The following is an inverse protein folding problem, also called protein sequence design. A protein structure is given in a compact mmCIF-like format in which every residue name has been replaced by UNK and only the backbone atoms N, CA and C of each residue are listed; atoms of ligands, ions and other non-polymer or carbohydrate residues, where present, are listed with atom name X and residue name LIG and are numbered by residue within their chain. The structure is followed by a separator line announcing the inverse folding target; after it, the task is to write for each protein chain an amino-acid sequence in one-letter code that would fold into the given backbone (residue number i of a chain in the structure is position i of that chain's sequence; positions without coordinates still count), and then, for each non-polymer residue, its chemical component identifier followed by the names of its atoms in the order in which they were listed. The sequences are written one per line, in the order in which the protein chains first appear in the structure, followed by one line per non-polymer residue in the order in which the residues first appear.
data_IF_376811871170
#
_entry.id   IF_376811871170
#
_cell.length_a   1.000
_cell.length_b   1.000
_cell.length_c   1.000
_cell.angle_alpha   90.00
_cell.angle_beta   90.00
_cell.angle_gamma   90.00
#
_symmetry.space_group_name_H-M   'P 1'
#
loop_
_entity.id
_entity.type
_entity.pdbx_description
1 polymer ?
#
# COMPACT_ATOMS: atom_id res chain seq x y z
N UNK A 1 -17.52 30.10 32.97
CA UNK A 1 -15.98 30.60 32.64
C UNK A 1 -15.62 30.28 31.23
N UNK A 2 -15.51 31.77 30.36
CA UNK A 2 -15.90 32.22 28.97
C UNK A 2 -15.02 32.89 28.99
N UNK A 3 -13.42 33.39 28.79
CA UNK A 3 -12.72 33.87 28.23
C UNK A 3 -12.12 33.71 26.99
N UNK A 4 -12.37 34.25 25.88
CA UNK A 4 -11.84 34.50 24.92
C UNK A 4 -10.93 34.00 24.14
N UNK A 5 -11.27 33.09 23.52
CA UNK A 5 -10.48 31.91 22.17
C UNK A 5 -10.64 33.13 20.91
N UNK A 6 -10.85 34.11 21.07
CA UNK A 6 -11.09 35.20 19.63
C UNK A 6 -9.70 35.61 19.57
N UNK A 7 -9.14 36.17 20.64
CA UNK A 7 -8.09 37.35 21.02
C UNK A 7 -6.73 36.40 20.66
N UNK A 8 -6.83 34.79 21.17
CA UNK A 8 -5.58 34.01 20.80
C UNK A 8 -5.30 33.70 19.38
N UNK A 9 -6.46 33.88 18.82
CA UNK A 9 -6.15 33.45 16.94
C UNK A 9 -5.68 34.11 16.01
N UNK A 10 -6.53 35.52 16.27
CA UNK A 10 -5.74 36.97 15.75
C UNK A 10 -4.05 37.54 16.08
N UNK A 11 -3.76 37.03 17.78
CA UNK A 11 -2.32 37.63 17.62
C UNK A 11 -1.17 36.63 17.23
N UNK A 12 -2.00 35.27 16.97
CA UNK A 12 -1.17 34.35 15.73
C UNK A 12 -1.05 34.57 14.20
N UNK A 13 -2.10 35.02 14.10
CA UNK A 13 -2.59 35.41 12.62
C UNK A 13 -1.13 36.15 12.17
N UNK A 14 -1.30 37.03 13.10
CA UNK A 14 -0.43 38.79 12.31
C UNK A 14 1.40 38.31 12.81
N UNK A 15 1.41 37.25 13.41
CA UNK A 15 3.15 36.45 13.12
C UNK A 15 3.24 35.76 11.92
N UNK A 16 2.44 34.50 11.62
CA UNK A 16 2.51 34.29 10.24
C UNK A 16 2.40 34.82 9.10
N UNK A 17 2.46 36.39 8.82
CA UNK A 17 2.53 37.14 7.78
C UNK A 17 3.92 37.61 7.62
N UNK A 18 4.88 38.11 8.79
CA UNK A 18 6.37 38.42 8.94
C UNK A 18 7.36 36.90 8.74
N UNK A 19 6.83 36.18 9.17
CA UNK A 19 8.17 34.65 8.65
C UNK A 19 8.17 34.26 7.22
N UNK A 20 7.06 34.82 6.28
CA UNK A 20 7.32 33.88 5.19
C UNK A 20 8.14 34.46 4.11
N UNK A 21 8.84 35.38 4.45
CA UNK A 21 10.70 35.53 3.69
C UNK A 21 11.71 35.16 4.20
N UNK A 22 12.34 34.42 4.66
CA UNK A 22 13.72 33.98 4.70
C UNK A 22 13.43 32.37 4.69
N UNK A 23 14.16 32.04 3.50
CA UNK A 23 14.78 31.05 3.27
C UNK A 23 15.90 30.62 4.02
N UNK A 24 16.32 29.02 4.27
CA UNK A 24 17.07 28.53 4.28
C UNK A 24 18.04 28.88 5.60
N UNK A 25 17.64 28.07 6.84
CA UNK A 25 18.72 27.67 7.63
C UNK A 25 18.73 26.48 8.69
N UNK A 26 19.19 25.83 9.26
CA UNK A 26 19.47 25.15 10.62
C UNK A 26 17.92 25.40 11.55
N UNK A 27 16.65 24.05 11.69
CA UNK A 27 15.53 24.42 12.27
C UNK A 27 16.07 25.03 13.95
N UNK A 28 15.72 26.35 14.00
CA UNK A 28 16.06 27.37 15.83
C UNK A 28 14.99 26.24 16.46
N UNK A 29 15.73 26.48 17.86
CA UNK A 29 14.48 26.08 18.83
C UNK A 29 13.40 26.43 18.81
N UNK A 30 13.45 28.05 18.32
CA UNK A 30 11.73 28.36 18.33
C UNK A 30 10.99 28.03 17.12
N UNK A 31 11.87 27.19 16.14
CA UNK A 31 10.80 26.90 14.87
C UNK A 31 10.72 25.08 15.63
N UNK A 32 11.30 24.91 16.41
CA UNK A 32 10.90 23.05 16.93
C UNK A 32 9.85 23.44 18.03
N UNK A 33 10.18 24.02 18.41
CA UNK A 33 9.01 24.46 19.41
C UNK A 33 7.53 25.55 18.60
N UNK A 34 7.68 26.01 17.53
CA UNK A 34 6.48 26.06 16.92
C UNK A 34 6.14 24.80 16.18
N UNK A 35 6.73 23.87 16.06
CA UNK A 35 6.34 22.75 15.20
C UNK A 35 5.83 21.74 16.47
N UNK A 36 6.40 21.43 17.16
CA UNK A 36 5.71 21.14 19.05
C UNK A 36 3.98 21.74 19.48
N UNK A 37 4.60 22.87 19.26
CA UNK A 37 3.07 23.97 19.49
C UNK A 37 1.83 23.97 18.80
N UNK A 38 1.86 23.62 17.32
CA UNK A 38 0.98 23.31 16.57
C UNK A 38 1.09 22.11 16.30
N UNK A 39 2.00 20.86 16.84
CA UNK A 39 1.35 19.87 16.44
C UNK A 39 0.55 19.56 18.20
N UNK A 40 0.67 19.62 19.11
CA UNK A 40 -0.49 19.93 20.59
C UNK A 40 -1.54 20.38 20.13
N UNK A 41 -1.56 21.49 19.05
CA UNK A 41 -3.15 22.39 19.11
C UNK A 41 -3.91 21.44 18.21
N UNK A 42 -3.34 20.76 17.06
CA UNK A 42 -3.93 19.83 15.96
C UNK A 42 -3.93 18.50 16.60
N UNK A 43 -3.23 17.83 17.55
CA UNK A 43 -3.67 16.99 18.69
C UNK A 43 -5.41 17.23 19.43
N UNK A 44 -5.17 18.54 19.75
CA UNK A 44 -5.99 19.28 20.62
C UNK A 44 -7.54 19.47 20.08
N UNK A 45 -7.57 19.89 18.70
CA UNK A 45 -8.45 20.11 17.72
C UNK A 45 -8.97 18.56 17.83
N UNK A 46 -7.86 17.48 17.08
CA UNK A 46 -8.55 16.28 16.54
C UNK A 46 -8.92 15.25 17.74
N UNK A 47 -9.02 15.43 19.26
CA UNK A 47 -9.47 14.98 20.39
C UNK A 47 -10.95 15.79 20.68
N UNK A 48 -10.75 17.05 20.20
CA UNK A 48 -11.72 17.61 20.50
C UNK A 48 -13.19 17.79 19.31
N UNK A 49 -12.68 16.97 17.56
CA UNK A 49 -13.44 17.19 16.87
C UNK A 49 -13.97 15.89 16.30
N UNK A 50 -13.33 14.48 17.57
CA UNK A 50 -13.22 13.28 17.16
C UNK A 50 -14.95 12.59 18.60
N UNK A 51 -15.49 11.93 17.97
CA UNK A 51 -15.99 10.88 19.24
C UNK A 51 -15.30 10.60 19.73
N UNK A 52 -15.73 10.40 21.66
CA UNK A 52 -14.87 10.46 22.57
C UNK A 52 -14.02 8.61 22.06
N UNK A 53 -15.11 8.26 21.41
CA UNK A 53 -14.53 6.73 21.72
C UNK A 53 -13.18 6.68 20.25
N UNK A 54 -13.35 7.41 19.27
CA UNK A 54 -11.86 7.51 18.56
C UNK A 54 -11.01 8.18 19.32
N UNK A 55 -11.47 9.26 20.21
CA UNK A 55 -10.01 10.09 20.93
C UNK A 55 -9.28 8.99 21.98
N UNK A 56 -10.28 8.26 22.51
CA UNK A 56 -9.52 7.37 23.51
C UNK A 56 -8.75 6.66 22.85
N UNK A 57 -8.94 5.54 21.87
CA UNK A 57 -8.41 4.40 20.89
C UNK A 57 -6.96 5.19 20.42
N UNK A 58 -7.13 6.89 19.93
CA UNK A 58 -5.81 6.95 19.20
C UNK A 58 -5.10 7.82 20.49
N UNK A 59 -5.45 7.91 22.22
CA UNK A 59 -4.73 8.09 23.17
C UNK A 59 -3.95 6.38 23.50
N UNK A 60 -4.83 5.59 23.37
CA UNK A 60 -3.98 4.45 23.51
C UNK A 60 -3.04 3.90 22.33
N UNK A 61 -3.04 4.26 21.73
CA UNK A 61 -2.44 4.13 20.35
C UNK A 61 -0.72 4.86 20.31
N UNK A 62 -1.58 6.29 21.27
CA UNK A 62 -0.14 6.80 21.33
C UNK A 62 0.64 6.68 22.04
N UNK A 63 -0.54 6.25 23.76
CA UNK A 63 0.92 5.69 24.77
C UNK A 63 1.88 4.29 24.31
N UNK A 64 1.18 3.28 23.43
CA UNK A 64 1.86 2.00 22.50
C UNK A 64 2.65 2.71 22.15
N UNK A 65 2.72 3.52 21.30
CA UNK A 65 3.93 3.73 20.43
C UNK A 65 4.99 5.06 21.21
N UNK A 66 4.82 5.20 22.40
CA UNK A 66 6.23 6.06 23.74
C UNK A 66 6.64 5.00 23.91
N UNK A 67 5.85 3.60 24.23
CA UNK A 67 6.02 2.09 25.22
C UNK A 67 7.48 1.80 23.96
N UNK A 68 6.87 1.58 22.49
CA UNK A 68 7.55 1.30 21.99
C UNK A 68 8.85 1.96 21.45
N UNK A 69 8.96 3.15 21.51
CA UNK A 69 10.29 4.04 21.37
C UNK A 69 10.99 4.00 22.75
N UNK A 70 10.55 4.31 23.72
CA UNK A 70 11.26 3.59 25.34
C UNK A 70 11.72 2.47 25.45
N UNK A 71 12.05 1.58 24.62
CA UNK A 71 12.55 -0.10 24.57
C UNK A 71 11.34 -0.80 25.29
N UNK A 72 10.22 -0.33 25.52
CA UNK A 72 9.03 -0.95 26.11
C UNK A 72 8.78 -2.50 24.76
N UNK A 73 8.66 -3.71 25.79
CA UNK A 73 8.54 -4.70 25.20
C UNK A 73 7.28 -5.43 24.69
N UNK A 74 6.82 -4.68 23.84
CA UNK A 74 5.25 -5.20 23.52
C UNK A 74 5.41 -7.06 23.11
N UNK A 75 4.62 -7.86 23.61
CA UNK A 75 4.74 -9.36 23.99
C UNK A 75 5.50 -9.91 22.45
N UNK A 76 6.92 -9.99 22.18
CA UNK A 76 7.03 -9.99 20.79
C UNK A 76 6.75 -11.92 20.83
N UNK A 77 5.66 -11.87 20.08
CA UNK A 77 5.49 -13.18 19.79
C UNK A 77 6.49 -13.85 18.77
N UNK A 78 7.34 -14.54 18.89
CA UNK A 78 7.96 -15.63 17.72
C UNK A 78 7.55 -16.35 16.85
N UNK A 79 6.41 -15.41 15.92
CA UNK A 79 5.32 -16.04 15.47
C UNK A 79 6.44 -16.33 13.90
N UNK A 80 5.94 -17.31 13.01
CA UNK A 80 6.67 -17.23 11.89
C UNK A 80 5.64 -16.84 10.72
N UNK A 81 5.42 -16.06 10.53
CA UNK A 81 4.55 -15.27 9.62
C UNK A 81 4.67 -15.38 8.11
N UNK A 82 3.55 -15.91 7.36
CA UNK A 82 3.48 -16.76 6.36
C UNK A 82 2.87 -15.68 5.51
N UNK A 83 2.77 -16.06 4.48
CA UNK A 83 1.76 -15.21 3.11
C UNK A 83 -0.19 -15.86 3.64
N UNK A 84 -0.74 -14.87 3.01
CA UNK A 84 -2.17 -14.65 4.00
C UNK A 84 -2.56 -15.34 5.49
N UNK A 85 -1.59 -14.89 6.01
CA UNK A 85 -1.92 -14.98 7.42
C UNK A 85 -2.86 -13.72 7.91
N UNK A 86 -3.90 -13.77 8.52
CA UNK A 86 -4.58 -13.05 9.24
C UNK A 86 -4.10 -12.16 10.85
N UNK A 87 -3.26 -11.05 10.80
CA UNK A 87 -2.70 -10.34 11.99
C UNK A 87 -3.53 -9.19 12.75
N UNK A 88 -3.72 -9.16 13.80
CA UNK A 88 -4.36 -7.73 14.25
C UNK A 88 -2.45 -6.82 14.61
N UNK A 89 -2.81 -5.55 13.95
CA UNK A 89 -1.85 -4.73 13.59
C UNK A 89 -2.00 -3.27 14.30
N UNK A 90 -0.72 -3.27 15.04
CA UNK A 90 -1.09 -1.65 15.52
C UNK A 90 -0.31 -0.74 14.73
N UNK A 91 -1.41 0.18 13.73
CA UNK A 91 -1.22 1.19 13.02
C UNK A 91 -1.22 2.50 13.30
N UNK A 92 -0.95 2.81 14.85
CA UNK A 92 -0.74 4.12 15.47
C UNK A 92 0.01 4.84 14.32
N UNK A 93 -0.24 6.06 14.11
CA UNK A 93 0.48 6.94 13.32
C UNK A 93 0.10 7.81 12.39
N UNK A 94 -0.95 7.68 12.18
CA UNK A 94 -1.83 8.30 11.09
C UNK A 94 -2.83 9.05 11.62
N UNK A 95 -3.42 10.17 11.33
CA UNK A 95 -4.27 10.99 11.44
C UNK A 95 -5.88 10.53 10.94
N UNK A 96 -5.62 9.33 9.77
CA UNK A 96 -6.59 8.93 9.60
C UNK A 96 -7.46 8.39 11.14
N UNK A 97 -9.11 8.66 10.75
CA UNK A 97 -9.47 8.01 11.95
C UNK A 97 -9.60 6.86 11.93
N UNK A 98 -9.78 5.84 10.43
CA UNK A 98 -9.98 4.14 10.65
C UNK A 98 -8.48 3.83 11.75
N UNK A 99 -7.42 3.98 10.92
CA UNK A 99 -6.06 3.66 11.10
C UNK A 99 -5.58 3.96 12.38
N UNK A 100 -6.48 4.96 13.53
CA UNK A 100 -6.44 5.32 14.96
C UNK A 100 -6.15 4.13 15.89
N UNK A 101 -6.70 2.68 15.45
CA UNK A 101 -6.61 2.09 16.34
C UNK A 101 -6.08 0.71 15.57
N UNK A 102 -5.86 -0.64 16.38
CA UNK A 102 -5.33 -2.14 16.27
C UNK A 102 -6.56 -2.13 14.87
N UNK A 103 -5.73 -3.00 13.81
CA UNK A 103 -6.84 -3.48 12.83
C UNK A 103 -6.34 -4.91 12.37
N UNK A 104 -6.96 -5.41 11.38
CA UNK A 104 -6.48 -6.71 11.13
C UNK A 104 -6.18 -6.63 9.78
N UNK A 105 -5.31 -7.00 9.36
CA UNK A 105 -4.39 -7.17 8.33
C UNK A 105 -4.26 -8.36 7.20
N UNK A 106 -4.07 -8.53 6.25
CA UNK A 106 -4.05 -9.67 5.55
C UNK A 106 -2.35 -9.80 5.46
N UNK A 107 -1.06 -10.61 5.78
CA UNK A 107 0.37 -10.87 5.68
C UNK A 107 0.32 -11.06 4.34
N UNK A 108 1.48 -9.88 2.97
CA UNK A 108 1.26 -10.41 1.69
C UNK A 108 2.45 -11.51 1.72
N UNK A 109 4.19 -10.42 2.38
CA UNK A 109 5.19 -10.92 2.18
C UNK A 109 6.21 -10.76 3.54
N UNK A 110 6.63 -11.65 3.88
CA UNK A 110 7.16 -11.46 4.71
C UNK A 110 9.07 -11.04 4.19
N UNK A 111 9.48 -9.77 4.63
CA UNK A 111 10.40 -8.79 4.05
C UNK A 111 12.20 -9.21 4.91
N UNK A 112 12.94 -9.34 4.48
CA UNK A 112 13.79 -9.46 5.17
C UNK A 112 14.22 -7.84 5.59
N UNK A 113 14.44 -7.61 7.06
CA UNK A 113 14.88 -6.28 7.18
C UNK A 113 16.23 -6.32 7.78
N UNK A 114 16.86 -5.56 7.68
CA UNK A 114 18.50 -5.40 8.60
C UNK A 114 18.50 -5.39 10.24
N UNK A 115 19.28 -5.83 10.73
CA UNK A 115 19.16 -5.81 12.03
C UNK A 115 18.43 -7.04 12.91
N UNK A 116 17.98 -7.65 12.38
CA UNK A 116 17.61 -9.36 12.47
C UNK A 116 16.22 -8.83 12.91
N UNK A 117 15.35 -7.85 12.65
CA UNK A 117 14.13 -7.46 12.74
C UNK A 117 13.22 -7.92 11.32
N UNK A 118 11.44 -8.46 11.73
CA UNK A 118 11.65 -8.68 10.58
C UNK A 118 10.59 -7.75 9.87
N UNK A 119 10.46 -7.29 8.71
CA UNK A 119 9.58 -6.75 8.08
C UNK A 119 8.34 -7.35 7.76
N UNK A 120 7.22 -6.67 7.76
CA UNK A 120 6.04 -7.71 6.68
C UNK A 120 5.51 -6.43 6.11
N UNK A 121 5.45 -7.56 4.39
CA UNK A 121 4.48 -6.38 3.73
C UNK A 121 2.50 -6.36 4.24
N UNK A 122 2.15 -5.82 4.48
CA UNK A 122 0.52 -6.15 5.10
C UNK A 122 -0.39 -5.14 3.85
N UNK A 123 -1.73 -5.80 3.82
CA UNK A 123 -2.57 -4.87 3.68
C UNK A 123 -3.69 -4.91 4.29
N UNK A 124 -4.44 -3.84 5.00
CA UNK A 124 -5.38 -4.00 5.94
C UNK A 124 -6.84 -4.24 5.87
N UNK A 125 -7.45 -4.43 6.26
CA UNK A 125 -9.16 -5.06 5.95
C UNK A 125 -10.18 -4.51 6.98
N UNK A 126 -10.93 -4.08 6.34
CA UNK A 126 -12.39 -3.64 7.51
C UNK A 126 -13.14 -5.01 7.06
N UNK A 127 -13.96 -4.88 8.44
CA UNK A 127 -15.70 -5.14 8.01
C UNK A 127 -16.40 -4.48 7.79
N UNK A 128 -16.31 -3.31 7.66
CA UNK A 128 -17.38 -2.06 7.43
C UNK A 128 -17.32 -2.47 5.29
N UNK A 129 -18.43 -2.97 5.38
CA UNK A 129 -18.70 -3.07 4.07
C UNK A 129 -19.58 -1.89 3.68
N UNK A 130 -20.04 -0.94 3.98
CA UNK A 130 -20.83 0.52 3.70
C UNK A 130 -19.50 1.46 3.83
N UNK A 131 -18.36 1.38 4.35
CA UNK A 131 -17.32 2.35 3.52
C UNK A 131 -17.20 1.87 1.88
N UNK A 132 -17.75 1.48 1.86
CA UNK A 132 -18.23 1.42 0.21
C UNK A 132 -19.34 2.44 -0.54
N UNK A 133 -19.07 4.00 -0.98
CA UNK A 133 -19.62 4.29 -2.03
C UNK A 133 -19.22 4.42 -3.06
N UNK A 134 -17.84 3.51 -3.18
CA UNK A 134 -17.29 3.12 -4.36
C UNK A 134 -16.60 1.62 -4.03
N UNK A 135 -16.80 0.91 -5.12
CA UNK A 135 -16.03 0.01 -5.62
C UNK A 135 -14.94 0.47 -6.19
N UNK A 136 -13.97 0.96 -5.53
CA UNK A 136 -12.81 1.26 -5.89
C UNK A 136 -11.61 0.78 -6.14
N UNK A 137 -11.15 0.60 -7.50
CA UNK A 137 -10.14 -0.25 -8.23
C UNK A 137 -9.32 -0.67 -6.84
N UNK A 138 -8.95 -0.08 -5.80
CA UNK A 138 -8.12 -0.09 -4.77
C UNK A 138 -8.81 -1.19 -3.71
N UNK A 139 -10.22 -1.62 -3.93
CA UNK A 139 -10.49 -2.56 -2.77
C UNK A 139 -11.40 -4.14 -3.02
N UNK A 140 -10.75 -5.07 -2.63
CA UNK A 140 -11.55 -6.36 -2.86
C UNK A 140 -11.72 -6.97 -1.50
N UNK A 141 -13.13 -7.48 -1.75
CA UNK A 141 -13.85 -7.69 -0.95
C UNK A 141 -13.68 -9.73 -0.65
N UNK A 142 -13.67 -10.24 0.63
CA UNK A 142 -13.11 -11.28 0.79
C UNK A 142 -14.27 -11.14 1.50
N UNK A 143 -15.10 -13.12 1.48
CA UNK A 143 -16.14 -13.41 2.08
C UNK A 143 -15.65 -15.32 3.02
N UNK A 144 -16.64 -15.95 4.01
CA UNK A 144 -15.63 -16.24 4.78
C UNK A 144 -15.37 -17.80 3.87
N UNK A 145 -15.61 -17.92 2.94
CA UNK A 145 -15.19 -18.88 2.21
C UNK A 145 -13.85 -18.67 1.48
N UNK A 146 -13.69 -17.60 1.65
CA UNK A 146 -11.70 -17.05 1.29
C UNK A 146 -10.87 -17.33 2.32
N UNK A 147 -11.36 -17.80 3.37
CA UNK A 147 -11.06 -18.01 4.76
C UNK A 147 -10.56 -16.92 5.80
N UNK A 148 -11.80 -15.87 5.58
CA UNK A 148 -11.77 -14.86 6.55
C UNK A 148 -13.31 -15.32 7.67
N UNK A 149 -13.37 -14.80 8.74
CA UNK A 149 -14.26 -15.25 9.81
C UNK A 149 -15.83 -14.43 9.43
N UNK A 150 -15.97 -13.48 8.46
CA UNK A 150 -17.07 -12.26 8.08
C UNK A 150 -16.92 -11.94 6.82
N UNK A 151 -17.45 -11.30 6.25
CA UNK A 151 -16.97 -10.35 4.82
C UNK A 151 -16.48 -9.23 5.07
N UNK A 152 -15.40 -9.28 4.89
CA UNK A 152 -14.15 -8.16 5.06
C UNK A 152 -13.98 -7.33 3.54
N UNK A 153 -13.29 -6.32 3.52
CA UNK A 153 -12.57 -5.71 2.55
C UNK A 153 -11.27 -5.36 2.94
N UNK A 154 -10.69 -5.47 1.64
CA UNK A 154 -9.14 -5.22 2.30
C UNK A 154 -9.15 -3.65 1.27
N UNK A 155 -7.82 -2.98 1.72
CA UNK A 155 -7.65 -1.60 1.48
C UNK A 155 -6.20 -1.74 1.05
N UNK A 156 -6.25 -1.53 -0.41
CA UNK A 156 -4.95 -1.67 -1.38
C UNK A 156 -4.10 -0.59 -0.95
N UNK A 157 -4.73 0.97 -1.44
CA UNK A 157 -4.50 2.24 -1.16
C UNK A 157 -3.94 2.42 0.39
N UNK A 158 -4.03 1.76 1.56
CA UNK A 158 -3.29 1.12 2.68
C UNK A 158 -2.18 0.20 2.71
N UNK A 159 -1.85 -0.10 1.38
CA UNK A 159 -1.00 -1.17 1.49
C UNK A 159 0.79 -0.76 2.06
N UNK A 160 0.90 -1.22 3.43
CA UNK A 160 1.95 -0.89 3.57
C UNK A 160 2.87 -1.92 4.30
N UNK A 161 4.58 -1.60 4.44
CA UNK A 161 5.58 -2.36 5.01
C UNK A 161 5.47 -1.65 6.75
N UNK A 162 5.56 -2.85 7.36
CA UNK A 162 5.33 -2.88 8.78
C UNK A 162 6.28 -3.38 9.23
N UNK A 163 7.17 -2.96 10.77
CA UNK A 163 8.14 -4.07 11.73
C UNK A 163 6.99 -5.22 12.11
N UNK A 164 7.20 -6.30 12.11
CA UNK A 164 6.63 -7.53 12.89
C UNK A 164 6.30 -7.12 14.56
N UNK A 165 7.23 -6.39 15.05
CA UNK A 165 6.77 -5.77 16.22
C UNK A 165 5.35 -4.92 16.35
N UNK A 166 5.03 -4.49 15.50
CA UNK A 166 3.63 -3.89 15.41
C UNK A 166 2.89 -4.96 15.16
N UNK A 167 2.72 -6.18 15.21
CA UNK A 167 2.05 -7.22 15.26
C UNK A 167 1.10 -7.57 16.86
N UNK A 168 -0.30 -7.52 17.25
CA UNK A 168 -0.32 -7.14 18.69
C UNK A 168 -0.50 -9.09 18.51
N UNK A 169 -1.06 -9.39 17.34
CA UNK A 169 -1.71 -10.86 17.35
C UNK A 169 -1.86 -11.67 16.16
N UNK A 170 -1.51 -12.62 16.04
CA UNK A 170 -2.10 -13.66 14.61
C UNK A 170 -3.23 -14.29 15.00
N UNK A 171 -4.62 -14.19 14.13
CA UNK A 171 -5.20 -14.95 13.98
C UNK A 171 -5.61 -16.31 13.35
N UNK A 172 -6.02 -17.51 14.12
CA UNK A 172 -6.09 -18.47 13.95
C UNK A 172 -6.63 -19.06 12.13
N UNK A 173 -7.40 -17.49 11.61
CA UNK A 173 -7.96 -17.93 10.12
C UNK A 173 -6.63 -17.31 9.00
N UNK A 174 -6.56 -18.06 8.09
CA UNK A 174 -5.57 -17.98 6.55
C UNK A 174 -6.54 -17.54 5.40
N UNK A 175 -6.03 -16.26 4.41
CA UNK A 175 -6.65 -16.40 3.25
C UNK A 175 -6.20 -18.09 2.45
N UNK A 176 -7.07 -18.35 1.96
CA UNK A 176 -6.88 -19.75 1.09
C UNK A 176 -5.80 -18.94 0.03
N UNK A 177 -5.22 -20.56 -0.54
CA UNK A 177 -4.55 -20.30 -1.29
C UNK A 177 -4.54 -19.32 -2.86
N UNK A 178 -5.74 -19.59 -3.33
CA UNK A 178 -6.15 -18.80 -4.39
C UNK A 178 -6.28 -17.33 -4.68
N UNK A 179 -6.97 -16.72 -3.32
CA UNK A 179 -7.04 -15.52 -3.17
C UNK A 179 -6.54 -15.00 -2.59
N UNK A 180 -5.29 -15.55 -1.85
CA UNK A 180 -3.25 -15.24 -1.94
C UNK A 180 -2.94 -14.51 -3.20
N UNK A 181 -3.03 -15.71 -3.92
CA UNK A 181 -2.25 -15.19 -5.01
C UNK A 181 -2.93 -13.56 -5.67
N UNK A 182 -4.65 -14.17 -5.78
CA UNK A 182 -5.01 -12.76 -6.51
C UNK A 182 -5.20 -11.51 -5.68
N UNK A 183 -4.64 -11.54 -4.14
CA UNK A 183 -4.57 -10.53 -2.87
C UNK A 183 -2.80 -9.90 -3.88
N UNK A 184 -1.91 -10.76 -4.09
CA UNK A 184 -0.72 -9.99 -4.45
C UNK A 184 -0.73 -9.94 -5.69
N UNK A 185 -0.99 -10.17 -6.96
CA UNK A 185 -1.63 -9.72 -8.29
C UNK A 185 -2.03 -8.84 -8.15
N UNK A 186 -2.89 -8.36 -7.71
CA UNK A 186 -3.87 -6.87 -7.65
C UNK A 186 -2.95 -5.65 -6.87
N UNK A 187 -2.29 -6.12 -5.53
CA UNK A 187 -1.34 -5.03 -4.88
C UNK A 187 -0.10 -4.78 -5.89
N UNK A 188 0.42 -5.89 -6.60
CA UNK A 188 1.10 -5.52 -7.66
C UNK A 188 1.18 -4.79 -9.13
N UNK A 189 -0.40 -5.22 -9.58
CA UNK A 189 -0.85 -4.19 -10.14
C UNK A 189 -1.51 -2.57 -10.01
N UNK A 190 -1.88 -2.74 -8.74
CA UNK A 190 -1.79 -0.99 -8.53
C UNK A 190 -0.99 0.05 -8.10
N UNK A 191 0.68 -0.85 -7.30
CA UNK A 191 1.34 -0.46 -7.35
C UNK A 191 3.12 -0.04 -8.02
N UNK A 192 2.54 -0.98 -9.19
CA UNK A 192 3.17 -0.84 -10.34
C UNK A 192 2.59 -0.83 -11.73
N UNK A 193 1.02 0.05 -11.70
CA UNK A 193 0.34 0.20 -12.57
C UNK A 193 0.98 0.28 -13.92
N UNK A 194 1.86 1.68 -14.02
CA UNK A 194 2.53 1.81 -15.00
C UNK A 194 3.49 0.76 -15.49
N UNK A 195 4.37 0.13 -14.70
CA UNK A 195 5.10 -0.78 -15.21
C UNK A 195 4.56 -2.08 -15.60
N UNK A 196 3.59 -2.48 -15.03
CA UNK A 196 2.49 -3.40 -15.63
C UNK A 196 1.59 -3.46 -16.92
N UNK A 197 0.99 -2.11 -16.92
CA UNK A 197 0.72 -1.62 -18.14
C UNK A 197 1.40 -1.87 -19.25
N UNK A 198 2.70 -1.26 -19.26
CA UNK A 198 4.10 -1.03 -19.81
C UNK A 198 4.35 -2.95 -20.33
N UNK A 199 4.39 -3.50 -19.33
CA UNK A 199 4.95 -4.82 -19.61
C UNK A 199 3.87 -6.16 -20.26
N UNK A 200 2.84 -5.60 -20.55
CA UNK A 200 1.18 -6.07 -21.02
C UNK A 200 1.30 -5.63 -22.41
N UNK A 201 1.66 -4.21 -22.73
CA UNK A 201 1.56 -3.64 -24.11
C UNK A 201 2.49 -4.77 -24.55
N UNK A 202 3.99 -4.88 -24.35
CA UNK A 202 5.46 -5.02 -24.42
C UNK A 202 4.65 -6.69 -25.24
N UNK A 203 3.84 -7.33 -24.05
CA UNK A 203 3.47 -8.73 -24.62
C UNK A 203 2.39 -8.93 -25.72
N UNK A 204 1.83 -7.72 -25.72
CA UNK A 204 0.76 -8.03 -27.21
C UNK A 204 1.61 -7.80 -28.12
N UNK A 205 2.93 -6.76 -28.29
CA UNK A 205 3.32 -6.18 -29.29
C UNK A 205 4.55 -7.62 -29.35
N UNK A 206 5.22 -8.11 -28.59
CA UNK A 206 6.16 -9.60 -29.40
C UNK A 206 4.90 -10.57 -29.44
N UNK A 207 3.81 -10.91 -29.13
CA UNK A 207 2.92 -11.42 -30.12
C UNK A 207 2.33 -11.34 -31.14
N UNK A 208 2.33 -9.53 -31.55
CA UNK A 208 2.06 -9.49 -32.56
C UNK A 208 3.30 -9.72 -34.47
N UNK A 209 4.69 -9.65 -33.35
CA UNK A 209 5.80 -9.88 -34.22
C UNK A 209 6.32 -11.35 -34.22
N UNK A 210 6.02 -11.88 -33.39
CA UNK A 210 5.54 -13.59 -33.39
C UNK A 210 5.15 -13.82 -34.58
N UNK A 211 3.97 -13.78 -34.36
CA UNK A 211 3.06 -13.90 -36.18
C UNK A 211 3.43 -13.15 -37.36
N UNK A 212 3.74 -12.21 -37.38
CA UNK A 212 4.45 -11.33 -37.93
C UNK A 212 5.75 -12.25 -38.87
N UNK A 213 6.36 -12.71 -38.08
CA UNK A 213 7.67 -13.40 -38.31
C UNK A 213 7.30 -14.96 -38.60
N UNK A 214 6.11 -15.64 -38.42
CA UNK A 214 5.28 -16.70 -38.87
C UNK A 214 5.19 -17.04 -40.55
N UNK A 215 4.73 -15.61 -40.59
CA UNK A 215 4.10 -15.19 -42.08
C UNK A 215 4.99 -14.79 -43.12
N UNK A 216 6.27 -13.95 -42.40
CA UNK A 216 7.38 -13.96 -43.47
C UNK A 216 8.25 -14.92 -43.57
N UNK A 217 8.35 -15.80 -42.83
CA UNK A 217 9.18 -17.51 -42.79
C UNK A 217 8.14 -18.46 -43.92
N UNK A 218 7.09 -18.19 -43.79
CA UNK A 218 5.74 -18.65 -44.66
C UNK A 218 6.25 -18.21 -46.19
N UNK A 219 6.09 -16.81 -46.27
CA UNK A 219 6.43 -16.17 -48.02
C UNK A 219 7.72 -16.50 -48.23
N UNK A 220 8.70 -16.68 -47.68
CA UNK A 220 10.05 -16.93 -47.85
C UNK A 220 10.26 -18.09 -48.64
N UNK A 221 9.93 -19.38 -47.97
CA UNK A 221 9.46 -20.27 -48.28
C UNK A 221 8.87 -20.62 -49.23
N UNK A 222 7.67 -19.79 -49.85
CA UNK A 222 7.00 -19.56 -51.21
C UNK A 222 7.85 -19.31 -52.40
N UNK A 223 8.49 -17.99 -51.85
CA UNK A 223 9.59 -17.41 -53.00
C UNK A 223 10.66 -18.52 -53.38
N UNK A 224 10.93 -19.08 -51.85
CA UNK A 224 11.93 -20.11 -52.55
C UNK A 224 12.06 -21.08 -53.44
N UNK A 225 10.67 -21.55 -53.09
CA UNK A 225 9.96 -22.74 -53.74
C UNK A 225 9.83 -22.08 -55.52
N UNK A 226 9.54 -20.93 -55.61
CA UNK A 226 9.21 -20.62 -56.98
C UNK A 226 10.54 -20.28 -57.84
N UNK A 227 11.30 -19.39 -56.95
CA UNK A 227 12.40 -19.27 -57.64
C UNK A 227 13.14 -20.49 -57.78
N UNK A 228 13.27 -21.77 -57.15
CA UNK A 228 13.68 -23.01 -57.56
C UNK A 228 12.83 -23.59 -59.25
N UNK A 229 11.31 -23.39 -58.94
CA UNK A 229 10.88 -23.78 -60.07
C UNK A 229 11.21 -23.32 -61.30
N UNK A 230 12.00 -21.90 -61.33
CA UNK A 230 11.86 -20.84 -62.18
C UNK A 230 13.13 -21.29 -62.88
N UNK A 231 14.23 -21.78 -61.82
CA UNK A 231 15.52 -21.61 -62.49
C UNK A 231 15.72 -23.17 -63.24
N UNK A 232 15.08 -24.35 -62.39
CA UNK A 232 14.37 -25.57 -63.50
C UNK A 232 14.08 -25.24 -64.91
N UNK A 233 12.63 -24.32 -64.73
CA UNK A 233 12.01 -24.28 -66.33
C UNK A 233 13.28 -23.63 -67.18
N UNK A 234 14.01 -22.50 -66.75
CA UNK A 234 14.80 -22.18 -67.49
C UNK A 234 15.93 -22.67 -67.86
N UNK A 235 16.40 -23.90 -67.20
CA UNK A 235 17.38 -24.92 -67.80
C UNK A 235 16.54 -25.77 -68.61
N UNK A 236 15.19 -26.00 -68.37
CA UNK A 236 14.76 -26.64 -69.14
C UNK A 236 14.93 -25.71 -70.79
N UNK A 237 14.57 -25.05 -71.20
CA UNK A 237 14.34 -24.02 -72.09
C UNK A 237 16.01 -23.84 -72.74
N UNK A 238 17.20 -23.88 -72.13
CA UNK A 238 18.28 -24.05 -72.80
C UNK A 238 18.85 -25.83 -73.76
N UNK A 239 17.88 -26.23 -73.47
CA UNK A 239 18.60 -27.45 -73.57
C UNK A 239 17.58 -27.71 -74.89
#
# INVERSE_FOLDING_TARGET
MNRNLSNYTADLNDSVKKDQYRNNKTTSDSDFSFLVSKSLLDIDKFLLDKDMFYAIRWLEGWERYVKDKNGGRFQYTNYDFKSGDIVLVELFGNFNPEFSYPHPAVVIRKLSGSEGHGRLLIVPMTSDMNATDHETKYHMALAPQDGVSRNSLLKFEDMRIISDKRIISKMKTRVNATVREEIFKKGAHLYFATITDQVDHLNKVNAGLQKSIEVLKTNLTKINDENRQLKEALAAQKD
#
